data_IF_951683054711
#
_entry.id   IF_951683054711
#
_cell.length_a   1.000
_cell.length_b   1.000
_cell.length_c   1.000
_cell.angle_alpha   90.00
_cell.angle_beta   90.00
_cell.angle_gamma   90.00
#
_symmetry.space_group_name_H-M   'P 1'
#
loop_
_entity.id
_entity.type
_entity.pdbx_description
1 polymer ?
#
# COMPACT_ATOMS: atom_id res chain seq x y z
N UNK A 1 4.38 -25.98 35.39
CA UNK A 1 4.43 -26.73 34.20
C UNK A 1 2.84 -26.60 33.71
N UNK A 2 2.47 -26.02 32.19
CA UNK A 2 1.52 -26.10 31.82
C UNK A 2 2.10 -25.44 30.17
N UNK A 3 2.49 -26.32 29.85
CA UNK A 3 2.91 -26.02 28.42
C UNK A 3 1.79 -25.95 27.04
N UNK A 4 2.12 -24.12 27.08
CA UNK A 4 1.04 -23.75 25.87
C UNK A 4 1.67 -24.17 24.51
N UNK A 5 1.63 -25.25 24.18
CA UNK A 5 1.34 -25.55 22.72
C UNK A 5 0.75 -24.51 21.60
N UNK A 6 1.75 -23.66 21.05
CA UNK A 6 1.42 -22.60 19.62
C UNK A 6 1.22 -23.32 18.96
N UNK A 7 -0.40 -23.13 18.38
CA UNK A 7 -0.77 -23.84 17.12
C UNK A 7 0.28 -23.07 15.92
N UNK A 8 1.01 -23.50 15.43
CA UNK A 8 1.90 -23.46 14.23
C UNK A 8 1.02 -24.00 13.05
N UNK A 9 0.07 -22.82 12.55
CA UNK A 9 -0.56 -23.08 11.38
C UNK A 9 0.02 -23.67 10.32
N UNK A 10 -0.53 -25.12 9.67
CA UNK A 10 -0.24 -25.86 8.60
C UNK A 10 -0.44 -25.36 7.49
N UNK A 11 0.63 -24.40 6.84
CA UNK A 11 1.42 -24.11 5.68
C UNK A 11 1.12 -25.21 4.63
N UNK A 12 -0.28 -25.21 4.75
CA UNK A 12 -0.93 -26.27 3.41
C UNK A 12 -0.09 -26.32 2.18
N UNK A 13 1.14 -26.94 2.21
CA UNK A 13 2.08 -26.77 0.58
C UNK A 13 0.92 -27.09 -0.35
N UNK A 14 1.08 -26.30 -1.56
CA UNK A 14 -0.12 -26.46 -2.43
C UNK A 14 0.46 -27.75 -3.63
N UNK A 15 -0.52 -28.70 -3.76
CA UNK A 15 0.44 -30.01 -4.81
C UNK A 15 1.59 -29.77 -5.55
N UNK A 16 1.66 -29.81 -5.89
CA UNK A 16 3.20 -29.36 -7.11
C UNK A 16 2.79 -29.87 -8.60
N UNK A 17 1.59 -29.85 -8.74
CA UNK A 17 0.67 -29.97 -9.91
C UNK A 17 0.61 -29.06 -10.40
N UNK A 18 0.98 -27.17 -10.08
CA UNK A 18 0.60 -26.40 -10.71
C UNK A 18 1.60 -25.17 -10.66
N UNK A 19 3.12 -25.53 -10.91
CA UNK A 19 4.36 -24.85 -10.98
C UNK A 19 4.66 -24.32 -11.37
N UNK A 20 3.88 -23.58 -12.79
CA UNK A 20 3.59 -22.92 -14.07
C UNK A 20 2.91 -22.21 -13.34
N UNK A 21 2.02 -22.30 -12.90
CA UNK A 21 1.05 -20.94 -11.96
C UNK A 21 1.60 -20.50 -10.97
N UNK A 22 2.52 -20.65 -10.60
CA UNK A 22 3.77 -20.06 -9.63
C UNK A 22 4.49 -19.08 -10.35
N UNK A 23 5.12 -19.63 -11.21
CA UNK A 23 5.67 -18.45 -12.06
C UNK A 23 5.12 -17.48 -12.38
N UNK A 24 4.28 -18.10 -13.30
CA UNK A 24 3.60 -17.06 -14.43
C UNK A 24 2.75 -15.81 -13.63
N UNK A 25 2.42 -16.03 -12.23
CA UNK A 25 1.36 -15.16 -11.35
C UNK A 25 2.07 -14.01 -10.58
N UNK A 26 3.56 -15.00 -9.93
CA UNK A 26 4.13 -14.51 -9.00
C UNK A 26 5.26 -13.44 -10.26
N UNK A 27 5.37 -13.84 -11.54
CA UNK A 27 6.12 -13.25 -12.72
C UNK A 27 5.25 -11.84 -12.40
N UNK A 28 4.20 -12.37 -12.83
CA UNK A 28 3.17 -10.95 -13.06
C UNK A 28 3.02 -9.84 -11.87
N UNK A 29 3.15 -10.91 -10.60
CA UNK A 29 3.36 -9.61 -9.81
C UNK A 29 4.70 -8.87 -9.55
N UNK A 30 5.71 -9.61 -9.76
CA UNK A 30 7.22 -9.35 -10.11
C UNK A 30 7.10 -7.43 -11.11
N UNK A 31 6.48 -8.06 -12.12
CA UNK A 31 6.84 -7.51 -13.16
C UNK A 31 5.77 -5.91 -12.81
N UNK A 32 4.50 -6.00 -12.13
CA UNK A 32 3.73 -4.79 -11.88
C UNK A 32 4.15 -4.08 -10.91
N UNK A 33 5.18 -4.41 -9.86
CA UNK A 33 5.62 -3.83 -8.62
C UNK A 33 6.77 -3.25 -8.96
N UNK A 34 7.84 -3.98 -9.32
CA UNK A 34 9.51 -4.10 -9.61
C UNK A 34 9.93 -3.19 -10.73
N UNK A 35 9.40 -3.69 -12.08
CA UNK A 35 9.97 -3.35 -13.25
C UNK A 35 9.25 -2.19 -13.71
N UNK A 36 9.80 -1.05 -13.34
CA UNK A 36 9.86 0.64 -14.23
C UNK A 36 10.02 0.09 -15.64
N UNK A 37 9.67 0.69 -16.92
CA UNK A 37 9.11 0.68 -17.80
C UNK A 37 8.72 2.16 -18.56
N UNK A 38 9.35 2.50 -19.77
CA UNK A 38 8.88 3.56 -20.40
C UNK A 38 8.07 3.60 -20.85
N UNK A 39 6.49 4.19 -20.99
CA UNK A 39 5.74 4.47 -21.62
C UNK A 39 5.11 5.56 -21.67
N UNK A 40 4.48 6.24 -22.68
CA UNK A 40 3.89 7.59 -22.51
C UNK A 40 4.94 8.86 -21.75
N UNK A 41 6.13 8.58 -21.88
CA UNK A 41 6.72 9.57 -21.54
C UNK A 41 7.55 9.68 -20.43
N UNK A 42 6.78 8.71 -19.12
CA UNK A 42 6.93 8.47 -17.78
C UNK A 42 7.61 7.21 -17.73
N UNK A 43 8.74 7.28 -16.57
CA UNK A 43 9.58 5.56 -16.51
C UNK A 43 9.02 5.17 -14.81
N UNK A 44 7.82 4.63 -15.06
CA UNK A 44 7.50 4.37 -13.62
C UNK A 44 6.86 2.91 -13.80
N UNK A 45 6.25 2.23 -12.78
CA UNK A 45 5.97 0.90 -12.54
C UNK A 45 4.81 0.51 -13.31
N UNK A 46 4.23 -0.58 -13.59
CA UNK A 46 3.13 -1.19 -13.89
C UNK A 46 1.50 -0.51 -13.56
N UNK A 47 1.54 -0.58 -12.32
CA UNK A 47 0.67 0.31 -11.43
C UNK A 47 0.64 1.53 -11.52
N UNK A 48 1.30 2.28 -11.86
CA UNK A 48 0.98 3.83 -11.56
C UNK A 48 0.97 4.04 -12.85
N UNK A 49 1.25 3.71 -13.78
CA UNK A 49 0.93 3.65 -15.31
C UNK A 49 -0.56 3.31 -15.33
N UNK A 50 -0.97 2.28 -14.72
CA UNK A 50 -2.56 1.72 -14.94
C UNK A 50 -2.96 2.92 -14.08
N UNK A 51 -2.62 3.27 -12.78
CA UNK A 51 -3.93 4.59 -12.54
C UNK A 51 -3.80 5.77 -13.06
N UNK A 52 -2.54 5.92 -13.53
CA UNK A 52 -2.51 6.99 -14.52
C UNK A 52 -3.47 6.96 -15.56
N UNK A 53 -3.30 5.87 -16.27
CA UNK A 53 -4.52 5.73 -17.53
C UNK A 53 -6.24 5.74 -17.32
N UNK A 54 -5.97 4.86 -15.86
CA UNK A 54 -7.38 5.05 -15.21
C UNK A 54 -7.91 6.50 -14.83
N UNK A 55 -6.77 7.09 -14.44
CA UNK A 55 -7.30 8.83 -13.96
C UNK A 55 -7.73 9.48 -15.12
N UNK A 56 -6.53 9.38 -16.12
CA UNK A 56 -7.18 9.78 -17.73
C UNK A 56 -8.37 9.75 -18.54
N UNK A 57 -8.55 8.54 -17.88
CA UNK A 57 -9.65 8.12 -19.08
C UNK A 57 -10.78 8.37 -18.14
N UNK A 58 -10.78 8.31 -16.57
CA UNK A 58 -11.89 9.06 -16.21
C UNK A 58 -12.13 10.36 -15.83
N UNK A 59 -11.00 11.11 -16.30
CA UNK A 59 -10.39 12.76 -16.22
C UNK A 59 -11.27 13.28 -14.99
N UNK A 60 -12.46 14.07 -15.07
CA UNK A 60 -12.92 14.79 -13.48
C UNK A 60 -13.62 13.91 -13.15
N UNK A 61 -13.97 12.76 -13.39
CA UNK A 61 -14.75 11.90 -13.04
C UNK A 61 -14.34 10.74 -11.75
N UNK A 62 -13.27 10.92 -11.49
CA UNK A 62 -11.77 10.42 -11.15
C UNK A 62 -12.17 10.96 -9.09
N UNK A 63 -12.38 12.14 -9.16
CA UNK A 63 -12.50 12.74 -7.96
C UNK A 63 -14.10 11.81 -7.35
N UNK A 64 -14.93 11.33 -8.33
CA UNK A 64 -15.85 11.24 -8.16
C UNK A 64 -15.94 9.67 -7.32
N UNK A 65 -15.16 8.75 -7.86
CA UNK A 65 -14.56 7.54 -8.05
C UNK A 65 -14.22 7.35 -6.81
N UNK A 66 -13.65 8.43 -6.34
CA UNK A 66 -12.85 8.60 -4.95
C UNK A 66 -13.35 8.65 -3.89
N UNK A 67 -13.86 9.73 -4.05
CA UNK A 67 -15.00 10.17 -3.05
C UNK A 67 -15.76 9.11 -2.95
N UNK A 68 -16.19 8.23 -3.63
CA UNK A 68 -17.16 6.90 -3.57
C UNK A 68 -16.23 6.24 -2.83
N UNK A 69 -14.78 5.94 -3.14
CA UNK A 69 -14.10 4.74 -2.33
C UNK A 69 -13.82 4.94 -0.59
N UNK A 70 -13.77 6.18 -0.62
CA UNK A 70 -13.57 7.08 0.81
C UNK A 70 -14.89 7.14 1.50
N UNK A 71 -15.81 6.96 1.17
CA UNK A 71 -17.29 7.00 1.45
C UNK A 71 -17.47 5.95 1.77
N UNK A 72 -17.51 4.98 1.19
CA UNK A 72 -17.60 3.40 1.41
C UNK A 72 -16.25 2.79 2.60
N UNK A 73 -15.35 3.04 2.52
CA UNK A 73 -14.44 2.77 3.33
C UNK A 73 -15.03 3.73 4.94
N UNK A 74 -15.23 4.78 4.84
CA UNK A 74 -16.05 5.60 6.41
C UNK A 74 -17.27 4.76 6.72
N UNK A 75 -17.79 4.31 5.97
CA UNK A 75 -19.18 3.61 6.78
C UNK A 75 -18.69 2.07 6.73
N UNK A 76 -17.60 1.40 6.26
CA UNK A 76 -17.30 -0.19 6.80
C UNK A 76 -17.22 -0.11 8.39
N UNK A 77 -16.58 0.70 9.32
CA UNK A 77 -16.30 0.22 9.90
C UNK A 77 -17.76 0.35 11.73
N UNK A 78 -18.52 1.61 10.92
CA UNK A 78 -19.98 1.57 11.60
C UNK A 78 -20.75 0.28 11.03
N UNK A 79 -20.93 -0.02 9.84
CA UNK A 79 -21.38 -1.47 9.39
C UNK A 79 -21.35 -2.20 10.01
N UNK A 80 -20.34 -3.05 10.45
CA UNK A 80 -19.48 -3.89 10.96
C UNK A 80 -19.18 -3.76 12.05
N UNK A 81 -19.99 -2.49 13.38
CA UNK A 81 -19.67 -2.00 14.54
C UNK A 81 -18.34 -2.63 15.30
N UNK A 82 -17.20 -2.48 14.47
CA UNK A 82 -15.78 -2.59 14.64
C UNK A 82 -15.17 -1.59 15.28
N UNK A 83 -16.09 0.10 15.40
CA UNK A 83 -15.68 1.20 15.72
C UNK A 83 -15.21 1.70 17.54
N UNK A 84 -16.05 0.53 18.27
CA UNK A 84 -16.67 0.53 19.31
C UNK A 84 -15.71 0.04 20.40
N UNK A 85 -14.80 -1.10 19.27
CA UNK A 85 -13.91 -2.02 20.15
C UNK A 85 -12.81 -1.72 20.67
N UNK A 86 -11.81 -0.47 20.32
CA UNK A 86 -11.07 0.10 20.61
C UNK A 86 -10.91 2.04 20.81
N UNK A 87 -10.52 2.15 21.64
CA UNK A 87 -10.18 4.12 21.44
C UNK A 87 -9.61 4.66 20.14
N UNK A 88 -8.35 3.89 19.75
CA UNK A 88 -7.83 4.21 18.38
C UNK A 88 -8.94 4.15 17.30
N UNK A 89 -9.34 2.81 17.24
CA UNK A 89 -10.37 2.79 16.32
C UNK A 89 -11.81 3.64 16.21
N UNK A 90 -12.14 4.42 17.20
CA UNK A 90 -13.29 5.52 17.35
C UNK A 90 -12.42 6.85 16.97
N UNK A 91 -11.51 6.75 17.06
CA UNK A 91 -10.89 8.10 16.31
C UNK A 91 -10.22 8.01 15.27
N UNK A 92 -9.76 6.94 15.21
CA UNK A 92 -10.14 6.76 13.08
C UNK A 92 -11.63 6.56 12.70
N UNK A 93 -12.54 6.40 13.16
CA UNK A 93 -13.90 6.18 12.94
C UNK A 93 -14.07 7.18 12.22
N UNK A 94 -14.19 8.59 13.46
CA UNK A 94 -13.95 10.41 13.59
C UNK A 94 -13.20 10.75 12.09
N UNK A 95 -12.22 10.10 12.56
CA UNK A 95 -11.32 10.84 11.08
C UNK A 95 -11.43 10.96 9.76
N UNK A 96 -11.91 9.35 9.59
CA UNK A 96 -12.77 9.06 8.52
C UNK A 96 -14.06 9.77 8.19
N UNK A 97 -14.72 10.28 9.03
CA UNK A 97 -15.95 11.01 8.54
C UNK A 97 -15.16 12.29 8.50
N UNK A 98 -14.20 13.03 9.18
CA UNK A 98 -13.62 14.26 8.53
C UNK A 98 -12.99 14.25 7.49
N UNK A 99 -12.78 13.05 6.88
CA UNK A 99 -11.83 13.05 5.72
C UNK A 99 -12.42 12.95 4.89
N UNK A 100 -14.27 12.62 5.06
CA UNK A 100 -15.58 12.02 3.86
C UNK A 100 -15.81 13.48 3.60
N UNK A 101 -15.51 14.65 4.68
CA UNK A 101 -16.67 15.99 5.18
C UNK A 101 -15.89 16.76 3.76
N UNK A 102 -14.38 16.90 4.19
CA UNK A 102 -12.97 17.78 3.64
C UNK A 102 -13.21 17.35 2.00
N UNK A 103 -12.64 16.03 1.80
CA UNK A 103 -12.91 15.72 0.41
C UNK A 103 -14.19 16.27 -0.98
N UNK A 104 -15.33 15.91 -0.04
CA UNK A 104 -16.84 16.22 -0.24
C UNK A 104 -17.00 17.56 -0.44
N UNK A 105 -15.91 18.78 0.03
CA UNK A 105 -15.97 20.18 0.23
C UNK A 105 -15.29 20.40 -0.83
N UNK A 106 -14.17 19.67 -1.50
CA UNK A 106 -13.29 19.77 -2.47
C UNK A 106 -13.90 19.36 -3.62
N UNK A 107 -14.73 18.37 -3.72
CA UNK A 107 -14.88 17.60 -4.86
C UNK A 107 -16.32 18.95 -5.64
N UNK A 108 -17.37 19.01 -4.41
CA UNK A 108 -18.29 20.37 -4.75
C UNK A 108 -17.78 21.36 -4.85
N UNK A 109 -16.53 21.65 -4.58
CA UNK A 109 -16.35 22.93 -4.26
C UNK A 109 -17.45 24.05 -3.99
N UNK A 110 -17.52 23.67 -2.57
CA UNK A 110 -18.11 24.35 -1.05
C UNK A 110 -17.27 24.06 -0.18
N UNK A 111 -17.29 25.21 0.67
CA UNK A 111 -16.62 25.37 1.93
C UNK A 111 -15.93 26.77 2.19
N UNK A 112 -14.71 26.58 3.32
CA UNK A 112 -14.46 28.28 3.71
C UNK A 112 -12.76 28.37 2.54
N UNK A 113 -12.46 29.21 2.37
CA UNK A 113 -11.84 29.91 1.18
C UNK A 113 -10.43 29.16 1.12
N UNK A 114 -9.86 29.06 2.54
CA UNK A 114 -8.44 28.64 2.41
C UNK A 114 -8.52 26.92 2.29
N UNK A 115 -9.61 26.42 2.17
CA UNK A 115 -9.55 24.85 1.67
C UNK A 115 -9.26 24.96 0.09
N UNK A 116 -9.57 25.90 -0.68
CA UNK A 116 -9.27 26.13 -1.66
C UNK A 116 -8.06 26.79 -2.12
N UNK A 117 -6.69 27.16 -1.51
CA UNK A 117 -5.63 27.46 -1.71
C UNK A 117 -5.23 26.19 -2.65
N UNK A 118 -4.37 26.67 -3.64
CA UNK A 118 -3.83 25.91 -4.74
C UNK A 118 -2.68 24.85 -3.85
N UNK A 119 -2.27 25.54 -3.20
CA UNK A 119 -1.06 24.48 -2.39
C UNK A 119 -1.71 24.10 -1.10
N UNK A 120 -2.94 23.32 -0.96
CA UNK A 120 -3.75 23.02 0.25
C UNK A 120 -4.55 22.00 -0.31
N UNK A 121 -6.20 22.09 -0.29
CA UNK A 121 -6.84 21.24 -0.74
C UNK A 121 -6.85 20.69 -2.34
N UNK A 122 -6.61 21.67 -3.03
CA UNK A 122 -6.50 21.20 -4.34
C UNK A 122 -5.32 20.01 -5.02
N UNK A 123 -4.29 20.56 -4.10
CA UNK A 123 -2.93 19.73 -4.23
C UNK A 123 -3.04 18.51 -3.45
N UNK A 124 -3.64 18.39 -2.33
CA UNK A 124 -3.80 17.50 -1.81
C UNK A 124 -4.53 16.23 -2.38
N UNK A 125 -6.29 17.04 -3.15
CA UNK A 125 -6.70 15.91 -3.48
C UNK A 125 -6.25 15.50 -5.02
N UNK A 126 -5.28 16.08 -5.91
CA UNK A 126 -5.07 15.88 -7.13
C UNK A 126 -3.67 14.93 -6.99
N UNK A 127 -2.84 15.46 -6.44
CA UNK A 127 -1.40 14.96 -6.20
C UNK A 127 -1.35 13.78 -4.95
N UNK A 128 -2.39 13.23 -4.23
CA UNK A 128 -2.67 12.32 -2.85
C UNK A 128 -3.58 11.52 -3.14
N UNK A 129 -4.80 12.24 -2.94
CA UNK A 129 -6.23 11.24 -2.83
C UNK A 129 -7.00 10.82 -3.79
N UNK A 130 -6.12 11.43 -4.93
CA UNK A 130 -6.82 10.73 -6.28
C UNK A 130 -6.26 9.32 -6.56
N UNK A 131 -4.85 9.39 -6.85
CA UNK A 131 -3.66 8.66 -6.80
C UNK A 131 -3.87 7.52 -6.09
N UNK A 132 -3.65 7.82 -4.95
CA UNK A 132 -3.51 6.97 -3.96
C UNK A 132 -4.79 5.86 -3.91
N UNK A 133 -6.19 6.70 -3.75
CA UNK A 133 -7.96 6.69 -3.81
C UNK A 133 -7.52 5.32 -5.15
N UNK A 134 -6.92 5.21 -6.05
CA UNK A 134 -6.89 4.37 -7.53
C UNK A 134 -6.26 3.38 -7.16
N UNK A 135 -4.84 3.95 -6.45
CA UNK A 135 -3.56 2.75 -6.47
C UNK A 135 -3.79 1.64 -5.55
N UNK A 136 -5.00 1.88 -4.53
CA UNK A 136 -5.21 0.75 -3.10
C UNK A 136 -6.17 -0.13 -3.82
N UNK A 137 -6.94 -0.39 -4.36
CA UNK A 137 -7.83 -1.13 -5.41
C UNK A 137 -7.22 -1.93 -6.58
N UNK A 138 -6.46 -1.39 -7.08
CA UNK A 138 -5.82 -1.70 -8.57
C UNK A 138 -4.44 -2.86 -7.66
N UNK A 139 -3.72 -2.14 -6.70
CA UNK A 139 -2.77 -2.57 -6.30
C UNK A 139 -2.89 -3.77 -5.67
N UNK A 140 -3.84 -4.11 -4.58
CA UNK A 140 -4.75 -4.95 -4.46
C UNK A 140 -4.86 -6.26 -4.78
N UNK A 141 -5.73 -5.85 -6.17
CA UNK A 141 -5.58 -6.92 -7.29
C UNK A 141 -4.12 -7.95 -7.62
N UNK A 142 -3.14 -7.10 -8.21
CA UNK A 142 -1.67 -7.34 -7.81
C UNK A 142 -0.94 -8.27 -7.00
N UNK A 143 -1.32 -7.31 -6.01
CA UNK A 143 -0.72 -7.73 -4.19
C UNK A 143 -1.57 -9.06 -4.35
N UNK A 144 -2.85 -9.71 -4.46
CA UNK A 144 -2.89 -10.92 -4.48
C UNK A 144 -2.52 -12.01 -5.49
N UNK A 145 -2.39 -11.38 -6.48
CA UNK A 145 -1.16 -12.42 -7.11
C UNK A 145 0.28 -12.73 -6.49
N UNK A 146 0.80 -11.72 -6.10
CA UNK A 146 2.42 -11.84 -6.06
C UNK A 146 2.25 -12.40 -4.13
N UNK A 147 1.43 -12.37 -3.90
CA UNK A 147 0.79 -12.87 -1.85
C UNK A 147 0.45 -14.33 -2.53
N UNK A 148 -0.66 -14.24 -2.37
CA UNK A 148 -1.45 -15.73 -3.25
C UNK A 148 -0.90 -16.58 -3.53
N UNK A 149 0.31 -16.86 -4.65
CA UNK A 149 1.47 -17.83 -5.33
C UNK A 149 2.12 -18.09 -4.25
N UNK A 150 2.43 -17.90 -2.81
CA UNK A 150 3.67 -18.38 -2.26
C UNK A 150 5.08 -17.39 -2.96
N UNK A 151 5.38 -16.14 -3.51
CA UNK A 151 6.67 -16.05 -3.65
C UNK A 151 6.95 -15.20 -2.60
N UNK A 152 6.65 -14.28 -1.42
CA UNK A 152 6.81 -14.23 -0.62
C UNK A 152 7.67 -15.01 0.62
N UNK A 153 6.88 -15.72 0.39
CA UNK A 153 7.66 -17.32 0.95
C UNK A 153 8.63 -17.64 0.24
N UNK A 154 8.99 -17.98 -0.82
CA UNK A 154 10.10 -18.44 -1.38
C UNK A 154 11.10 -17.28 -1.28
N UNK A 155 11.11 -15.74 -1.74
CA UNK A 155 11.94 -15.26 -1.63
C UNK A 155 12.65 -15.01 0.08
N UNK A 156 11.51 -14.87 1.22
CA UNK A 156 11.58 -14.79 2.13
C UNK A 156 12.47 -15.90 2.70
N UNK A 157 12.30 -17.36 2.22
CA UNK A 157 13.51 -18.12 2.69
C UNK A 157 15.29 -17.77 2.09
N UNK A 158 15.60 -17.15 0.86
CA UNK A 158 16.56 -16.76 0.82
C UNK A 158 17.34 -15.60 1.60
N UNK A 159 16.17 -14.69 1.84
CA UNK A 159 17.06 -13.70 2.48
C UNK A 159 16.72 -13.81 3.80
N UNK A 160 16.09 -14.89 4.55
CA UNK A 160 16.28 -14.88 5.71
C UNK A 160 17.29 -14.63 6.53
N UNK A 161 18.75 -15.56 6.13
CA UNK A 161 19.91 -15.67 6.76
C UNK A 161 20.64 -13.94 6.94
N UNK A 162 20.23 -13.14 6.85
CA UNK A 162 20.65 -11.42 6.25
C UNK A 162 19.48 -11.07 7.19
N UNK A 163 18.23 -10.82 6.93
CA UNK A 163 16.75 -10.36 7.61
C UNK A 163 16.94 -10.71 9.21
N UNK A 164 16.79 -11.79 9.75
CA UNK A 164 17.12 -12.09 11.21
C UNK A 164 17.59 -11.65 11.80
N UNK A 165 19.16 -11.73 11.44
CA UNK A 165 20.12 -10.67 12.19
C UNK A 165 20.02 -9.39 12.33
N UNK A 166 19.89 -8.97 11.57
CA UNK A 166 20.08 -7.40 11.02
C UNK A 166 19.39 -6.88 11.69
N UNK A 167 17.83 -7.15 11.35
CA UNK A 167 16.52 -6.35 11.30
C UNK A 167 15.36 -7.25 12.26
N UNK A 168 15.66 -8.40 12.88
CA UNK A 168 15.19 -9.10 13.60
C UNK A 168 13.65 -9.32 12.80
N UNK A 169 13.45 -9.42 12.01
CA UNK A 169 11.98 -9.77 11.16
C UNK A 169 12.33 -10.92 10.35
N UNK A 170 11.04 -11.68 9.45
CA UNK A 170 11.12 -12.33 8.90
C UNK A 170 11.82 -12.06 7.25
N UNK A 171 12.04 -13.18 7.07
CA UNK A 171 12.77 -12.62 5.48
C UNK A 171 12.47 -12.48 4.18
N UNK A 172 10.69 -12.66 4.24
CA UNK A 172 9.84 -12.06 3.74
C UNK A 172 9.38 -10.40 3.78
N UNK A 173 10.01 -9.85 4.57
CA UNK A 173 10.15 -8.77 5.32
C UNK A 173 10.78 -7.80 4.25
N UNK A 174 11.92 -8.15 3.44
CA UNK A 174 12.46 -7.94 2.10
C UNK A 174 11.80 -7.36 1.08
N UNK A 175 10.67 -8.18 0.90
CA UNK A 175 9.71 -8.07 -0.35
C UNK A 175 9.17 -6.70 -0.05
N UNK A 176 8.36 -6.18 1.18
CA UNK A 176 7.73 -5.00 1.96
C UNK A 176 8.73 -3.81 1.48
N UNK A 177 10.26 -4.38 2.12
CA UNK A 177 11.26 -3.07 1.80
C UNK A 177 11.55 -2.84 0.66
N UNK A 178 11.53 -3.43 -0.60
CA UNK A 178 12.11 -3.33 -2.17
C UNK A 178 10.90 -2.54 -2.67
N UNK A 179 9.41 -3.17 -2.20
CA UNK A 179 7.83 -2.51 -3.06
C UNK A 179 8.04 -1.18 -2.37
N UNK A 180 8.55 -0.46 -0.83
CA UNK A 180 8.32 0.63 -0.64
C UNK A 180 9.33 1.48 -1.86
N UNK A 181 11.17 0.76 -1.47
CA UNK A 181 11.59 1.69 -2.29
C UNK A 181 11.51 1.77 -3.89
N UNK A 182 10.97 0.90 -4.60
CA UNK A 182 11.26 1.16 -6.04
C UNK A 182 9.86 1.74 -6.10
N UNK A 183 8.84 0.92 -5.57
CA UNK A 183 7.59 1.95 -5.65
C UNK A 183 7.29 3.11 -5.07
N UNK A 184 6.27 3.11 -4.20
CA UNK A 184 5.92 4.01 -2.79
C UNK A 184 5.51 3.57 -1.77
N UNK A 185 5.95 4.45 -0.38
CA UNK A 185 5.80 3.83 0.42
C UNK A 185 4.35 3.47 1.33
N UNK A 186 3.49 3.60 0.30
CA UNK A 186 2.33 3.43 0.40
C UNK A 186 1.57 1.68 -0.18
N UNK A 187 2.70 1.84 -0.93
CA UNK A 187 2.78 0.35 -1.50
C UNK A 187 3.47 -0.55 -0.76
N UNK A 188 4.60 -0.45 -0.03
CA UNK A 188 5.13 -1.04 0.85
C UNK A 188 3.87 -1.77 2.40
N UNK A 189 3.40 -0.15 2.58
CA UNK A 189 2.05 -0.58 4.12
C UNK A 189 1.42 -1.35 3.80
N UNK A 190 0.94 -0.86 1.88
CA UNK A 190 -0.11 -1.94 2.01
C UNK A 190 0.05 -3.46 2.10
N UNK A 191 1.61 -3.87 1.40
CA UNK A 191 1.93 -5.49 1.87
C UNK A 191 2.08 -5.60 2.91
N UNK A 192 2.76 -4.87 3.79
CA UNK A 192 3.37 -4.87 5.44
C UNK A 192 1.37 -5.41 5.81
N UNK A 193 0.54 -4.61 5.65
CA UNK A 193 -0.79 -4.82 6.19
C UNK A 193 -1.52 -5.88 5.60
N UNK A 194 -1.58 -6.28 4.59
CA UNK A 194 -2.37 -7.68 3.99
C UNK A 194 -1.36 -8.80 4.61
N UNK A 195 -0.07 -8.97 4.62
CA UNK A 195 0.47 -9.98 4.96
C UNK A 195 0.43 -10.42 6.35
N UNK A 196 0.28 -8.78 7.31
CA UNK A 196 -0.26 -9.30 8.83
C UNK A 196 -1.66 -9.67 9.07
N UNK A 197 -2.41 -9.16 8.32
CA UNK A 197 -3.95 -9.62 7.97
C UNK A 197 -3.65 -10.83 8.28
N UNK A 198 -3.75 -11.53 7.44
CA UNK A 198 -3.17 -12.73 7.07
C UNK A 198 -2.01 -13.49 8.12
N UNK A 199 -1.56 -13.30 9.06
CA UNK A 199 -1.23 -13.59 10.49
C UNK A 199 0.29 -14.27 9.85
N UNK A 200 1.42 -13.31 8.96
CA UNK A 200 2.46 -13.87 8.59
C UNK A 200 3.56 -12.57 9.09
N UNK A 201 2.64 -11.55 9.52
CA UNK A 201 4.11 -10.89 10.99
C UNK A 201 2.96 -10.73 12.22
N UNK A 202 3.96 -10.15 13.08
CA UNK A 202 3.08 -10.12 14.80
C UNK A 202 3.10 -8.53 14.67
N UNK A 203 2.60 -8.13 15.84
CA UNK A 203 2.49 -6.89 15.42
C UNK A 203 3.45 -6.15 15.81
N UNK A 204 4.74 -6.38 16.81
CA UNK A 204 5.72 -5.89 16.72
C UNK A 204 6.71 -5.96 15.02
N UNK A 205 6.92 -6.68 14.57
CA UNK A 205 7.49 -7.18 12.97
C UNK A 205 7.22 -5.99 12.44
N UNK A 206 5.42 -6.37 12.04
CA UNK A 206 4.49 -5.48 11.68
C UNK A 206 4.98 -3.70 11.52
N UNK A 207 4.72 -3.54 13.06
CA UNK A 207 5.52 -2.04 13.33
C UNK A 207 6.66 -1.72 13.16
N UNK A 208 8.02 -2.71 12.88
CA UNK A 208 9.24 -2.51 12.57
C UNK A 208 9.18 -2.48 11.12
N UNK A 209 8.65 -2.92 10.50
CA UNK A 209 8.89 -3.16 8.91
C UNK A 209 7.86 -1.68 8.58
N UNK A 210 6.84 -1.66 8.62
CA UNK A 210 5.61 -0.21 8.55
C UNK A 210 7.18 0.85 9.02
N UNK A 211 7.45 0.92 10.22
CA UNK A 211 8.41 2.14 10.38
C UNK A 211 9.64 2.42 9.65
N UNK A 212 10.37 1.20 9.62
CA UNK A 212 11.49 1.10 9.07
C UNK A 212 11.97 1.23 7.39
N UNK A 213 10.66 0.47 6.84
CA UNK A 213 11.24 0.30 5.91
C UNK A 213 10.35 1.09 4.33
N UNK A 214 9.00 1.54 5.13
CA UNK A 214 8.32 2.52 4.41
C UNK A 214 8.83 3.81 4.57
N UNK A 215 9.69 4.26 4.95
CA UNK A 215 9.97 5.81 5.18
C UNK A 215 10.55 6.31 3.87
N UNK A 216 11.08 5.73 2.66
CA UNK A 216 11.50 7.12 1.61
C UNK A 216 11.46 6.17 0.35
N UNK A 217 10.68 6.39 -0.61
CA UNK A 217 10.97 5.77 -1.91
C UNK A 217 12.11 6.14 -3.21
N UNK A 218 12.47 5.82 -3.59
CA UNK A 218 13.63 6.13 -4.74
C UNK A 218 13.11 7.57 -5.34
N UNK A 219 12.21 7.71 -5.95
CA UNK A 219 11.52 8.39 -6.68
C UNK A 219 11.78 9.76 -5.93
N UNK A 220 11.01 9.59 -4.61
CA UNK A 220 11.61 10.74 -3.41
C UNK A 220 12.73 11.38 -2.80
N UNK A 221 13.57 10.37 -2.86
CA UNK A 221 15.11 10.46 -2.64
C UNK A 221 15.73 11.05 -3.49
N UNK A 222 15.05 10.94 -4.98
CA UNK A 222 15.36 11.10 -5.95
C UNK A 222 15.01 13.31 -6.22
N UNK A 223 13.75 13.35 -5.88
CA UNK A 223 13.03 14.70 -5.74
C UNK A 223 13.97 15.71 -5.12
N UNK A 224 14.26 14.80 -3.60
CA UNK A 224 14.98 15.95 -2.41
C UNK A 224 16.55 16.01 -3.45
N UNK A 225 16.79 15.80 -3.65
CA UNK A 225 18.51 15.73 -4.32
C UNK A 225 18.14 16.67 -5.47
N UNK A 226 17.18 16.70 -6.35
CA UNK A 226 16.76 17.71 -7.62
C UNK A 226 16.36 18.90 -7.08
N UNK A 227 15.49 19.22 -5.77
CA UNK A 227 14.74 20.32 -5.62
C UNK A 227 15.70 20.70 -4.21
N UNK A 228 16.73 20.24 -3.33
CA UNK A 228 17.58 21.15 -2.41
C UNK A 228 18.75 21.64 -3.32
N UNK A 229 18.38 22.73 -2.36
CA UNK A 229 19.33 24.14 -3.10
C UNK A 229 20.93 23.62 -2.70
N UNK A 230 21.35 23.37 -3.40
CA UNK A 230 23.29 22.80 -3.48
C UNK A 230 23.88 23.62 -2.44
N UNK A 231 24.20 23.31 -1.43
CA UNK A 231 25.16 24.18 -0.34
C UNK A 231 25.91 24.78 -1.60
N UNK A 232 26.28 25.62 -1.23
CA UNK A 232 27.15 26.60 -2.00
C UNK A 232 28.53 27.09 -0.63
#
# INVERSE_FOLDING_TARGET
MTDTTNPRTKTSTPPVKNTWRFFVYSGLGIFAFFVPFPFGGENTILLDHLVGWISDTLGSGSKYVVLLLIVAGAIAPFATGTWKSSAARMVFAFLNILAVLITAMLVFNFGPAFIFEEDLGPFLLNKLVIPVGLLIPVGAIFLALLVGFGLMEYMGVWVQPIMRPLYKTPGRSAIDAVASFVGSYSLGLLVTNRVYKAGGYTGKEAAIIAAGFSTASATFMVCLLYTSPSPR
#
